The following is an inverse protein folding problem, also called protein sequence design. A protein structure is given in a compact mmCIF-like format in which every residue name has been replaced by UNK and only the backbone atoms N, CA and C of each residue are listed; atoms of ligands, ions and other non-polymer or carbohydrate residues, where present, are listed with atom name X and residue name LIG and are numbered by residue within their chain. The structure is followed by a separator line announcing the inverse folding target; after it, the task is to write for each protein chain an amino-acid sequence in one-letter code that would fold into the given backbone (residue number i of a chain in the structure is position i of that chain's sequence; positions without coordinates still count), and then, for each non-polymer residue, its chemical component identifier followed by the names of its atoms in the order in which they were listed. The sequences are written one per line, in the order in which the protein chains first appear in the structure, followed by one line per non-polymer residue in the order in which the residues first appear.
data_IF_782600135285
#
_entry.id   IF_782600135285
#
_cell.length_a   1.000
_cell.length_b   1.000
_cell.length_c   1.000
_cell.angle_alpha   90.00
_cell.angle_beta   90.00
_cell.angle_gamma   90.00
#
_symmetry.space_group_name_H-M   'P 1'
#
loop_
_entity.id
_entity.type
_entity.pdbx_description
1 polymer ?
#
# COMPACT_ATOMS: atom_id res chain seq x y z
N UNK A 1 0.26 18.75 18.26
CA UNK A 1 0.72 18.01 17.04
C UNK A 1 0.34 16.24 17.29
N UNK A 2 -0.65 16.14 16.22
CA UNK A 2 -1.39 15.15 15.94
C UNK A 2 -0.62 14.14 15.80
N UNK A 3 -0.88 13.33 16.75
CA UNK A 3 -0.09 11.70 16.68
C UNK A 3 -0.02 11.15 15.40
N UNK A 4 1.03 11.07 14.80
CA UNK A 4 0.70 10.20 13.47
C UNK A 4 0.26 8.99 13.69
N UNK A 5 -0.88 8.14 13.37
CA UNK A 5 -1.52 7.22 13.74
C UNK A 5 -0.44 6.03 13.44
N UNK A 6 -0.67 4.56 14.07
CA UNK A 6 1.18 3.46 14.29
C UNK A 6 0.71 3.26 12.58
N UNK A 7 0.46 3.46 11.86
CA UNK A 7 -0.15 3.55 10.09
C UNK A 7 1.94 4.29 9.74
N UNK A 8 2.02 5.21 9.74
CA UNK A 8 3.34 6.28 9.63
C UNK A 8 4.56 5.39 10.14
N UNK A 9 4.31 4.93 10.77
CA UNK A 9 5.70 4.40 11.87
C UNK A 9 6.17 3.19 11.02
N UNK A 10 5.24 2.39 10.59
CA UNK A 10 5.53 0.97 9.84
C UNK A 10 5.98 1.33 8.12
N UNK A 11 5.49 2.42 7.49
CA UNK A 11 5.60 3.13 6.31
C UNK A 11 6.31 4.56 5.94
N UNK A 12 7.64 4.28 6.73
CA UNK A 12 8.51 5.90 6.64
C UNK A 12 8.39 6.37 5.33
N UNK A 13 8.62 5.46 4.64
CA UNK A 13 9.01 5.99 2.98
C UNK A 13 7.43 6.21 1.92
N UNK A 14 6.59 5.70 2.55
CA UNK A 14 4.93 6.40 2.21
C UNK A 14 5.04 7.86 2.88
N UNK A 15 5.08 8.18 4.21
CA UNK A 15 5.21 9.40 4.77
C UNK A 15 6.27 10.30 4.20
N UNK A 16 7.69 9.63 4.08
CA UNK A 16 8.80 10.76 3.61
C UNK A 16 8.34 10.68 1.67
N UNK A 17 7.50 10.11 0.73
CA UNK A 17 7.46 10.68 -0.48
C UNK A 17 6.53 11.64 -0.22
N UNK A 18 5.61 11.35 0.64
CA UNK A 18 4.47 12.39 0.21
C UNK A 18 4.80 13.96 0.52
N UNK A 19 5.57 14.49 0.06
CA UNK A 19 5.73 16.11 0.00
C UNK A 19 5.71 16.55 -0.96
N UNK A 20 3.82 16.61 -1.58
CA UNK A 20 3.69 17.23 -2.87
C UNK A 20 3.02 18.75 -2.91
N UNK A 21 3.67 19.88 -2.67
CA UNK A 21 2.88 21.25 -3.02
C UNK A 21 1.80 21.76 -3.13
N UNK A 22 0.89 21.16 -1.89
CA UNK A 22 -0.56 21.91 -2.01
C UNK A 22 -0.06 22.18 -0.46
N UNK A 23 -0.38 23.06 0.05
CA UNK A 23 -0.85 23.15 1.56
C UNK A 23 -2.45 22.80 2.24
N UNK A 24 -2.14 21.80 3.12
CA UNK A 24 -3.17 21.37 3.87
C UNK A 24 -3.05 20.07 4.35
N UNK A 25 -4.24 19.89 4.81
CA UNK A 25 -3.91 17.83 5.66
C UNK A 25 -4.31 17.12 3.91
N UNK A 26 -4.05 16.29 4.67
CA UNK A 26 -4.08 15.39 3.46
C UNK A 26 -4.74 13.49 4.07
N UNK A 27 -5.52 13.09 3.16
CA UNK A 27 -5.88 11.76 3.55
C UNK A 27 -4.90 10.70 2.82
N UNK A 28 -4.44 9.67 3.27
CA UNK A 28 -3.74 8.49 2.69
C UNK A 28 -4.82 7.32 3.90
N UNK A 29 -5.93 5.96 2.93
CA UNK A 29 -6.06 5.36 3.49
C UNK A 29 -5.37 3.65 2.78
N UNK A 30 -5.89 3.06 3.80
CA UNK A 30 -5.46 1.44 3.31
C UNK A 30 -6.28 0.42 3.67
N UNK A 31 -6.46 -0.38 2.60
CA UNK A 31 -7.62 -1.61 2.96
C UNK A 31 -6.76 -2.76 2.61
N UNK A 32 -6.53 -3.90 3.92
CA UNK A 32 -6.00 -5.28 3.74
C UNK A 32 -6.85 -5.88 4.31
N UNK A 33 -6.97 -7.48 3.00
CA UNK A 33 -7.76 -8.30 3.86
C UNK A 33 -7.65 -9.14 2.61
N UNK A 34 -9.07 -10.53 3.05
CA UNK A 34 -9.34 -11.43 2.08
C UNK A 34 -10.19 -11.89 2.07
N UNK A 35 -10.83 -12.69 0.82
CA UNK A 35 -11.91 -13.07 0.98
C UNK A 35 -11.98 -14.24 0.69
N UNK A 36 -12.44 -15.08 1.44
CA UNK A 36 -12.76 -16.81 1.19
C UNK A 36 -13.58 -17.07 0.48
N UNK A 37 -13.68 -17.69 -0.45
CA UNK A 37 -14.44 -18.16 -1.67
C UNK A 37 -15.14 -19.74 -1.09
N UNK A 38 -16.34 -20.14 -1.33
CA UNK A 38 -16.97 -21.33 -1.18
C UNK A 38 -16.20 -22.95 -1.41
N UNK A 39 -15.43 -22.58 -2.96
CA UNK A 39 -14.56 -23.26 -3.38
C UNK A 39 -13.17 -23.95 -2.60
N UNK A 40 -12.84 -23.26 -1.48
CA UNK A 40 -11.68 -22.89 -0.70
C UNK A 40 -10.60 -22.09 -1.40
N UNK A 41 -11.25 -21.50 -2.56
CA UNK A 41 -10.25 -20.56 -3.22
C UNK A 41 -9.62 -19.09 -2.42
N UNK A 42 -9.38 -18.04 -1.88
CA UNK A 42 -8.67 -17.09 -1.46
C UNK A 42 -8.45 -16.12 -1.90
N UNK A 43 -8.98 -14.75 -2.42
CA UNK A 43 -8.47 -13.92 -3.14
C UNK A 43 -8.08 -12.51 -1.95
N UNK A 44 -7.37 -12.36 -1.37
CA UNK A 44 -6.09 -11.44 -0.71
C UNK A 44 -5.79 -10.17 -1.59
N UNK A 45 -6.10 -8.60 -0.96
CA UNK A 45 -5.66 -7.47 -1.59
C UNK A 45 -4.90 -6.25 -0.54
N UNK A 46 -4.45 -5.37 -0.78
CA UNK A 46 -3.44 -4.96 -0.40
C UNK A 46 -3.73 -3.35 -0.98
N UNK A 47 -3.97 -2.51 -1.20
CA UNK A 47 -4.40 -1.21 -1.38
C UNK A 47 -4.12 -0.07 -1.04
N UNK A 48 -3.72 1.13 -1.39
CA UNK A 48 -3.70 2.55 -0.89
C UNK A 48 -5.09 3.55 -1.64
N UNK A 49 -5.30 4.13 -1.22
CA UNK A 49 -6.07 4.88 -1.54
C UNK A 49 -5.71 6.79 -1.14
N UNK A 50 -6.10 7.59 -1.81
CA UNK A 50 -5.46 8.57 -1.84
C UNK A 50 -6.77 10.10 -1.79
N UNK A 51 -7.39 10.81 -0.91
CA UNK A 51 -8.37 11.36 -1.02
C UNK A 51 -9.75 10.52 -1.29
N UNK A 52 -9.78 9.46 -1.02
CA UNK A 52 -10.72 8.72 -1.33
C UNK A 52 -10.51 8.00 -2.71
N UNK A 53 -9.63 8.40 -3.38
CA UNK A 53 -9.27 7.52 -4.88
C UNK A 53 -8.15 6.54 -5.03
N UNK A 54 -8.57 5.44 -5.59
CA UNK A 54 -7.43 4.37 -5.61
C UNK A 54 -5.62 4.85 -5.99
N UNK A 55 -4.89 4.96 -5.37
CA UNK A 55 -3.82 5.03 -5.81
C UNK A 55 -2.77 4.24 -5.91
N UNK A 56 -2.43 3.13 -5.24
CA UNK A 56 -1.85 2.07 -5.46
C UNK A 56 -2.08 0.41 -4.95
N UNK A 57 -1.94 -0.16 -5.57
CA UNK A 57 -2.74 -1.95 -5.26
C UNK A 57 -1.17 -2.91 -5.34
N UNK A 58 -0.92 -3.58 -4.21
CA UNK A 58 -0.41 -4.56 -4.01
C UNK A 58 -0.37 -6.19 -5.15
N UNK A 59 0.75 -6.24 -6.08
CA UNK A 59 0.56 -7.06 -6.78
C UNK A 59 1.11 -8.34 -6.28
N UNK A 60 0.62 -9.37 -5.90
CA UNK A 60 1.53 -10.58 -5.18
C UNK A 60 2.35 -11.22 -5.83
N UNK A 61 2.02 -11.45 -7.14
CA UNK A 61 2.59 -12.23 -8.02
C UNK A 61 4.09 -11.87 -8.44
N UNK A 62 3.77 -10.29 -8.47
CA UNK A 62 4.71 -9.97 -8.81
C UNK A 62 6.04 -9.03 -7.86
N UNK A 63 5.42 -9.68 -6.38
CA UNK A 63 6.04 -8.74 -5.37
C UNK A 63 6.28 -7.52 -5.58
N UNK A 64 5.32 -6.79 -6.19
CA UNK A 64 5.59 -5.03 -7.21
C UNK A 64 4.28 -4.42 -6.50
N UNK A 65 4.46 -2.58 -6.14
CA UNK A 65 3.01 -2.19 -6.31
C UNK A 65 2.69 -1.19 -7.42
N UNK A 66 1.52 -1.73 -8.27
CA UNK A 66 1.08 -0.89 -9.06
C UNK A 66 0.47 0.14 -8.96
N UNK A 67 1.03 1.10 -9.59
CA UNK A 67 0.08 2.52 -9.62
C UNK A 67 -0.93 2.72 -10.12
N UNK A 68 -2.30 2.94 -9.59
CA UNK A 68 -3.63 3.27 -9.98
C UNK A 68 -3.71 4.70 -10.42
N UNK A 69 -2.96 5.45 -9.87
CA UNK A 69 -2.82 6.89 -10.48
C UNK A 69 -0.96 7.41 -11.29
N UNK A 70 -1.63 8.36 -11.74
CA UNK A 70 0.08 8.63 -12.20
C UNK A 70 1.13 9.54 -11.09
N UNK A 71 0.69 10.32 -10.21
CA UNK A 71 1.12 10.29 -8.99
C UNK A 71 1.87 9.43 -8.36
N UNK A 72 1.11 8.29 -8.55
CA UNK A 72 1.95 7.09 -7.40
C UNK A 72 2.70 6.17 -8.10
N UNK A 73 3.24 6.68 -9.58
CA UNK A 73 4.25 5.83 -10.62
C UNK A 73 5.65 6.08 -9.23
N UNK A 74 6.16 7.37 -9.19
CA UNK A 74 7.45 7.28 -8.40
C UNK A 74 7.48 6.77 -7.31
N UNK A 75 6.44 6.78 -6.61
CA UNK A 75 6.24 5.66 -5.00
C UNK A 75 6.11 4.05 -5.66
N UNK A 76 5.35 3.68 -6.45
CA UNK A 76 5.66 2.37 -6.60
C UNK A 76 6.88 1.93 -7.47
N UNK A 77 7.67 2.69 -7.97
CA UNK A 77 9.26 2.36 -8.61
C UNK A 77 9.77 2.41 -7.08
N UNK A 78 10.06 3.88 -5.96
CA UNK A 78 10.51 3.73 -5.21
C UNK A 78 10.50 2.00 -4.14
N UNK A 79 8.81 1.71 -3.85
CA UNK A 79 8.30 0.61 -3.23
C UNK A 79 9.35 -0.69 -3.89
N UNK A 80 9.28 -0.58 -5.27
CA UNK A 80 9.83 -1.85 -5.83
C UNK A 80 11.51 -2.04 -5.80
N UNK A 81 12.09 -0.91 -5.18
CA UNK A 81 13.78 -0.98 -4.55
C UNK A 81 14.03 -1.66 -3.21
N UNK A 82 12.73 -2.20 -2.54
CA UNK A 82 12.99 -2.51 -0.84
C UNK A 82 12.37 -3.94 -1.39
N UNK A 83 13.48 -4.91 -1.64
CA UNK A 83 12.72 -6.55 -1.15
C UNK A 83 12.54 -7.12 0.13
N UNK A 84 12.46 -6.40 0.63
CA UNK A 84 12.32 -6.74 1.61
C UNK A 84 10.94 -6.67 2.36
N UNK A 85 10.67 -5.28 2.26
CA UNK A 85 9.41 -5.00 2.81
C UNK A 85 8.38 -5.66 1.49
N UNK A 86 9.16 -6.11 0.13
CA UNK A 86 7.80 -6.55 -0.57
C UNK A 86 7.82 -7.84 -0.57
N UNK A 87 8.56 -8.45 0.10
CA UNK A 87 8.63 -10.08 0.49
C UNK A 87 7.81 -9.92 2.01
N UNK A 88 7.90 -9.52 2.80
CA UNK A 88 6.92 -9.13 4.22
C UNK A 88 5.74 -9.05 4.09
N UNK A 89 5.03 -7.86 2.90
CA UNK A 89 3.66 -7.86 2.16
C UNK A 89 3.35 -9.42 1.44
N UNK A 90 4.37 -9.93 0.64
CA UNK A 90 3.85 -10.90 -0.12
C UNK A 90 3.50 -12.25 1.06
N UNK A 91 4.24 -12.06 1.98
CA UNK A 91 3.88 -13.41 3.24
C UNK A 91 2.54 -13.33 4.03
N UNK A 92 2.35 -12.10 4.58
CA UNK A 92 0.94 -11.83 5.08
C UNK A 92 0.23 -12.26 3.72
N UNK A 93 -0.16 -11.64 2.39
CA UNK A 93 -0.52 -11.66 1.67
C UNK A 93 -0.79 -13.12 1.03
N UNK A 94 -0.22 -14.06 1.12
CA UNK A 94 -0.56 -15.45 0.78
C UNK A 94 -0.43 -16.20 1.87
N UNK A 95 -0.31 -16.20 2.68
CA UNK A 95 0.00 -16.89 4.08
C UNK A 95 -0.80 -16.74 5.88
N UNK A 96 -0.75 -15.06 5.75
CA UNK A 96 -1.31 -14.65 7.49
C UNK A 96 -2.52 -13.82 7.11
N UNK A 97 -3.48 -14.14 6.23
CA UNK A 97 -4.77 -13.40 6.38
C UNK A 97 -5.55 -14.56 6.49
#
# INVERSE_FOLDING_TARGET
MLNASPFCRRQRKLCSFWGFGAPGPHILQMALGCDLKENGNFKSFWKYSFEGQDYLTFQPATLCWKADAPEAQSMAQSLKKDRDLAQHHGAFINGDC
#
